data_IF_756189017309
#
_entry.id   IF_756189017309
#
_cell.length_a   1.000
_cell.length_b   1.000
_cell.length_c   1.000
_cell.angle_alpha   90.00
_cell.angle_beta   90.00
_cell.angle_gamma   90.00
#
_symmetry.space_group_name_H-M   'P 1'
#
loop_
_entity.id
_entity.type
_entity.pdbx_description
1 polymer ?
#
# COMPACT_ATOMS: atom_id res chain seq x y z
N UNK A 1 -7.98 11.24 -15.76
CA UNK A 1 -6.73 11.85 -15.40
C UNK A 1 -5.41 10.58 -14.86
N UNK A 2 -4.60 10.86 -15.90
CA UNK A 2 -3.77 9.09 -16.09
C UNK A 2 -2.63 9.77 -14.93
N UNK A 3 -2.74 8.06 -14.02
CA UNK A 3 -1.66 8.15 -13.16
C UNK A 3 -0.45 7.45 -13.57
N UNK A 4 0.76 8.05 -13.42
CA UNK A 4 2.25 7.38 -13.73
C UNK A 4 2.57 6.43 -12.69
N UNK A 5 2.71 5.46 -12.38
CA UNK A 5 3.40 4.75 -11.52
C UNK A 5 5.06 5.10 -11.46
N UNK A 6 5.15 5.97 -10.54
CA UNK A 6 6.93 5.82 -10.41
C UNK A 6 7.71 4.83 -9.81
N UNK A 7 9.02 4.82 -10.31
CA UNK A 7 9.89 3.79 -10.46
C UNK A 7 10.74 3.63 -9.30
N UNK A 8 10.83 4.96 -8.32
CA UNK A 8 11.09 4.99 -7.14
C UNK A 8 10.51 4.60 -6.09
N UNK A 9 10.66 3.70 -5.30
CA UNK A 9 10.07 3.58 -3.72
C UNK A 9 9.74 4.71 -2.94
N UNK A 10 10.47 5.72 -3.19
CA UNK A 10 10.86 7.09 -2.66
C UNK A 10 9.82 7.68 -2.79
N UNK A 11 9.05 7.71 -4.12
CA UNK A 11 8.24 9.07 -5.20
C UNK A 11 7.01 8.27 -4.57
N UNK A 12 6.92 6.62 -4.63
CA UNK A 12 5.66 6.22 -4.44
C UNK A 12 5.16 6.54 -3.05
N UNK A 13 6.06 6.09 -2.19
CA UNK A 13 6.16 6.41 -0.68
C UNK A 13 5.77 8.12 -0.34
N UNK A 14 6.00 8.68 -1.08
CA UNK A 14 5.82 10.08 -1.02
C UNK A 14 4.76 10.66 -1.38
N UNK A 15 4.01 9.94 -1.86
CA UNK A 15 2.16 10.03 -2.64
C UNK A 15 1.37 9.24 -1.71
N UNK A 16 2.02 9.01 -0.80
CA UNK A 16 1.08 7.93 0.37
C UNK A 16 1.23 8.48 1.84
N UNK A 17 -0.29 8.78 2.24
CA UNK A 17 0.31 9.05 3.81
C UNK A 17 0.14 7.91 4.58
N UNK A 18 1.23 7.97 5.69
CA UNK A 18 1.70 6.62 6.09
C UNK A 18 1.01 6.92 7.69
N UNK A 19 0.15 5.85 7.93
CA UNK A 19 0.07 5.86 9.58
C UNK A 19 1.07 4.69 9.98
N UNK A 20 0.83 5.05 11.30
CA UNK A 20 1.51 3.47 12.24
C UNK A 20 0.22 3.20 13.05
N UNK A 21 0.18 1.86 13.72
CA UNK A 21 -0.89 1.66 14.91
C UNK A 21 -0.21 0.52 15.06
N UNK A 22 -0.56 0.05 16.60
CA UNK A 22 -0.19 -1.06 17.46
C UNK A 22 -1.07 -2.36 16.57
N UNK A 23 -0.67 -3.31 16.22
CA UNK A 23 -1.10 -4.33 15.28
C UNK A 23 -2.04 -4.94 16.86
N UNK A 24 -3.19 -5.07 15.99
CA UNK A 24 -4.67 -5.97 16.93
C UNK A 24 -3.94 -7.59 16.68
N UNK A 25 -3.98 -7.78 17.80
CA UNK A 25 -3.92 -9.63 17.85
C UNK A 25 -4.48 -9.99 19.15
N UNK A 26 -4.88 -10.96 19.31
CA UNK A 26 -5.11 -11.85 20.70
C UNK A 26 -4.56 -12.12 21.30
N UNK A 27 -5.11 -12.29 22.61
CA UNK A 27 -3.91 -11.85 23.57
C UNK A 27 -3.29 -10.70 23.86
N UNK A 28 -4.09 -9.88 24.23
CA UNK A 28 -3.33 -9.35 23.95
C UNK A 28 -2.65 -8.58 25.15
N UNK A 29 -2.44 -9.24 26.17
CA UNK A 29 -2.03 -8.71 27.28
C UNK A 29 -0.89 -8.48 27.28
N UNK A 30 -0.27 -8.43 26.49
CA UNK A 30 1.27 -8.05 26.31
C UNK A 30 1.70 -7.24 26.58
N UNK A 31 1.94 -6.60 26.26
CA UNK A 31 2.68 -5.60 26.90
C UNK A 31 3.19 -5.07 25.64
N UNK A 32 4.02 -5.61 24.98
CA UNK A 32 4.54 -4.56 23.87
C UNK A 32 3.27 -3.81 23.05
N UNK A 33 3.62 -2.64 22.90
CA UNK A 33 2.62 -1.76 22.67
C UNK A 33 2.77 -1.16 21.75
N UNK A 34 4.27 -2.12 21.09
CA UNK A 34 4.84 -1.07 19.62
C UNK A 34 3.99 -0.93 18.47
N UNK A 35 3.95 0.18 18.29
CA UNK A 35 3.45 0.69 16.59
C UNK A 35 3.97 0.06 15.65
N UNK A 36 3.77 -1.32 15.50
CA UNK A 36 4.53 -1.56 14.49
C UNK A 36 3.95 -2.29 12.65
N UNK A 37 2.26 -1.87 13.07
CA UNK A 37 1.53 -2.25 12.20
C UNK A 37 1.58 -0.46 10.89
N UNK A 38 1.36 -0.96 9.81
CA UNK A 38 1.47 0.56 9.04
C UNK A 38 0.43 0.36 8.11
N UNK A 39 -0.21 1.27 7.93
CA UNK A 39 -1.03 1.77 6.79
C UNK A 39 -0.69 2.89 5.79
N UNK A 40 -0.94 2.44 4.64
CA UNK A 40 -0.56 3.30 3.40
C UNK A 40 -1.56 3.97 2.51
N UNK A 41 -1.87 4.72 2.43
CA UNK A 41 -3.06 5.27 1.66
C UNK A 41 -2.70 5.88 0.40
N UNK A 42 -2.85 5.78 -0.31
CA UNK A 42 -1.88 6.51 -2.08
C UNK A 42 -3.21 7.08 -1.89
N UNK A 43 -2.63 8.65 -2.30
CA UNK A 43 -3.64 9.66 -2.20
C UNK A 43 -4.07 9.84 -3.71
N UNK A 44 -2.81 9.81 -4.79
CA UNK A 44 -3.50 9.85 -6.49
C UNK A 44 -5.02 8.47 -6.58
N UNK A 45 -4.81 7.08 -5.98
CA UNK A 45 -6.05 6.77 -6.25
C UNK A 45 -6.66 6.08 -5.04
N UNK A 46 -6.40 6.58 -3.80
CA UNK A 46 -7.20 5.96 -2.99
C UNK A 46 -7.08 4.66 -2.75
N UNK A 47 -6.15 4.19 -3.25
CA UNK A 47 -5.96 2.61 -2.44
C UNK A 47 -5.27 2.52 -1.39
N UNK A 48 -5.71 1.58 -0.25
CA UNK A 48 -5.54 1.48 0.99
C UNK A 48 -4.66 0.01 1.40
N UNK A 49 -4.12 0.19 2.04
CA UNK A 49 -2.79 -1.29 2.01
C UNK A 49 -2.32 -0.92 3.37
N UNK A 50 -3.02 -2.46 4.43
CA UNK A 50 -2.43 -2.29 5.52
C UNK A 50 -1.87 -4.07 5.85
N UNK A 51 -0.43 -3.18 6.69
CA UNK A 51 0.46 -4.76 6.80
C UNK A 51 0.64 -4.63 8.40
N UNK A 52 0.69 -5.70 8.90
CA UNK A 52 0.89 -5.85 10.57
C UNK A 52 1.55 -7.50 10.57
N UNK A 53 1.72 -8.31 9.23
CA UNK A 53 2.86 -9.27 9.47
C UNK A 53 4.01 -9.46 9.96
N UNK A 54 4.69 -8.27 9.97
CA UNK A 54 6.11 -8.63 10.70
C UNK A 54 6.40 -7.57 12.21
N UNK A 55 7.04 -8.12 12.52
CA UNK A 55 7.60 -7.43 14.14
C UNK A 55 8.19 -5.72 14.21
N UNK A 56 8.81 -6.17 12.97
CA UNK A 56 9.25 -4.39 12.54
C UNK A 56 8.87 -3.74 12.17
N UNK A 57 8.28 -2.65 12.36
CA UNK A 57 7.41 -1.65 11.65
C UNK A 57 8.27 -1.10 10.18
N UNK A 58 9.45 -1.10 9.85
CA UNK A 58 9.78 -0.89 8.59
C UNK A 58 9.77 -1.76 7.85
N UNK A 59 9.77 -2.79 8.49
CA UNK A 59 9.53 -4.12 7.46
C UNK A 59 7.82 -4.23 6.78
N UNK A 60 7.07 -3.86 7.76
CA UNK A 60 5.56 -4.07 7.17
C UNK A 60 5.29 -2.42 6.59
N UNK A 61 6.45 -1.39 6.14
CA UNK A 61 6.21 -0.51 5.47
C UNK A 61 6.51 -1.08 4.08
N UNK A 62 7.99 -1.51 3.99
CA UNK A 62 8.34 -2.02 3.04
C UNK A 62 7.53 -3.11 2.25
N UNK A 63 6.60 -3.95 2.89
CA UNK A 63 5.88 -5.16 2.73
C UNK A 63 4.78 -4.36 2.02
N UNK A 64 4.38 -3.20 2.93
CA UNK A 64 2.90 -2.86 2.40
C UNK A 64 3.21 -1.31 1.03
N UNK A 65 4.30 -1.27 1.09
CA UNK A 65 4.88 -0.43 -0.46
C UNK A 65 5.18 -1.70 -1.66
N UNK A 66 5.48 -2.19 -1.14
CA UNK A 66 5.62 -3.45 -2.07
C UNK A 66 3.68 -3.87 -2.59
N UNK A 67 3.34 -4.03 -1.65
CA UNK A 67 1.76 -4.39 -2.12
C UNK A 67 1.12 -3.62 -2.97
N UNK A 68 1.58 -1.98 -2.47
CA UNK A 68 0.45 -0.82 -2.96
C UNK A 68 1.12 -1.08 -4.90
N UNK A 69 2.73 -1.21 -4.64
CA UNK A 69 3.16 -1.45 -6.29
C UNK A 69 2.23 -2.13 -7.49
N UNK A 70 1.93 -3.50 -6.43
CA UNK A 70 1.89 -4.63 -7.35
C UNK A 70 0.06 -4.18 -7.46
N UNK A 71 -0.64 -3.57 -6.66
CA UNK A 71 -1.70 -3.33 -6.86
C UNK A 71 -2.38 -2.12 -7.86
N UNK A 72 -1.62 -1.66 -7.96
CA UNK A 72 -1.54 -0.47 -8.91
C UNK A 72 -1.01 -0.76 -10.35
N UNK A 73 0.16 -1.93 -10.51
CA UNK A 73 0.25 -1.85 -11.84
C UNK A 73 -0.78 -3.05 -12.42
N UNK A 74 -1.67 -4.28 -11.45
CA UNK A 74 -2.80 -4.66 -11.75
C UNK A 74 -3.63 -3.68 -12.25
N UNK A 75 -3.97 -2.90 -11.69
CA UNK A 75 -5.18 -1.35 -12.14
C UNK A 75 -4.85 -0.88 -13.17
N UNK A 76 -3.64 -0.53 -13.34
CA UNK A 76 -3.38 -0.16 -15.07
C UNK A 76 -2.99 -1.13 -15.93
N UNK A 77 -3.19 -1.82 -15.38
CA UNK A 77 -2.88 -2.92 -17.04
C UNK A 77 -4.45 -3.47 -17.09
N UNK A 78 -5.26 -3.92 -16.44
CA UNK A 78 -6.92 -3.62 -15.98
C UNK A 78 -7.18 -2.43 -17.05
N UNK A 79 -7.28 -1.33 -16.69
CA UNK A 79 -7.28 0.27 -17.43
C UNK A 79 -6.51 -0.27 -19.19
N UNK A 80 -5.61 -0.43 -19.51
CA UNK A 80 -5.62 -0.77 -20.97
C UNK A 80 -5.80 -1.71 -21.51
N UNK A 81 -6.60 -3.12 -20.76
CA UNK A 81 -7.30 -3.41 -21.15
C UNK A 81 -8.89 -3.71 -21.50
N UNK A 82 -9.34 -2.85 -20.76
CA UNK A 82 -10.71 -1.74 -20.42
C UNK A 82 -10.95 -1.18 -21.58
N UNK A 83 -9.75 -0.50 -22.25
CA UNK A 83 -10.00 0.51 -23.19
C UNK A 83 -10.53 -0.14 -24.60
N UNK A 84 -11.65 0.04 -24.91
CA UNK A 84 -12.41 -0.86 -26.20
C UNK A 84 -11.35 -0.69 -26.72
N UNK A 85 -11.87 -1.26 -28.07
CA UNK A 85 -11.42 -1.18 -28.32
C UNK A 85 -12.39 -0.99 -29.56
N UNK A 86 -13.43 -0.52 -29.65
CA UNK A 86 -14.22 -0.26 -30.19
C UNK A 86 -14.33 -0.49 -31.01
N UNK A 87 -15.03 -1.17 -31.25
CA UNK A 87 -15.50 -1.80 -32.21
C UNK A 87 -16.06 -1.11 -32.73
N UNK A 88 -16.63 -1.10 -33.46
CA UNK A 88 -16.80 -0.05 -34.69
C UNK A 88 -18.61 -1.10 -34.66
#
# INVERSE_FOLDING_TARGET
MIYHLPESDDVLLAECDVETFCSSGPGGQNVNRRETAVRLRHRPTGLVIVCQREREQHRNKQIALASLRRKLRMMLRRRRRRIPTKPP
#
